data_IF_966960535510
#
_entry.id   IF_966960535510
#
_cell.length_a   1.000
_cell.length_b   1.000
_cell.length_c   1.000
_cell.angle_alpha   90.00
_cell.angle_beta   90.00
_cell.angle_gamma   90.00
#
_symmetry.space_group_name_H-M   'P 1'
#
loop_
_entity.id
_entity.type
_entity.pdbx_description
1 polymer ?
#
# COMPACT_ATOMS: atom_id res chain seq x y z
N UNK A 1 7.85 -7.74 2.59
CA UNK A 1 8.22 -6.92 1.15
C UNK A 1 9.13 -6.01 0.93
N UNK A 2 8.94 -6.03 -0.25
CA UNK A 2 10.83 -5.57 -0.76
C UNK A 2 10.72 -3.98 -0.69
N UNK A 3 11.92 -3.14 -0.24
CA UNK A 3 11.82 -2.14 -0.14
C UNK A 3 13.15 -1.64 -1.43
N UNK A 4 12.47 -1.57 -2.11
CA UNK A 4 13.59 -1.24 -3.63
C UNK A 4 14.34 0.31 -2.89
N UNK A 5 14.09 1.19 -3.07
CA UNK A 5 14.52 2.50 -2.78
C UNK A 5 15.76 2.30 -1.60
N UNK A 6 15.45 1.35 -0.59
CA UNK A 6 16.11 0.88 0.84
C UNK A 6 16.84 -0.01 0.55
N UNK A 7 16.95 -0.86 -0.86
CA UNK A 7 17.52 -2.29 -0.78
C UNK A 7 17.51 -2.96 0.39
N UNK A 8 16.00 -3.16 0.98
CA UNK A 8 15.93 -3.74 2.29
C UNK A 8 14.45 -4.83 2.21
N UNK A 9 14.29 -5.56 3.14
CA UNK A 9 12.41 -6.40 3.10
C UNK A 9 12.15 -6.16 4.50
N UNK A 10 11.46 -5.26 4.27
CA UNK A 10 10.32 -4.74 5.37
C UNK A 10 9.30 -5.85 5.63
N UNK A 11 8.69 -5.75 7.17
CA UNK A 11 7.90 -6.94 7.51
C UNK A 11 6.61 -6.31 7.36
N UNK A 12 5.36 -7.25 6.96
CA UNK A 12 4.24 -7.05 6.16
C UNK A 12 3.60 -7.22 7.42
N UNK A 13 3.91 -8.55 7.20
CA UNK A 13 2.78 -9.38 8.34
C UNK A 13 3.79 -10.56 9.27
N UNK A 14 3.45 -10.58 10.07
CA UNK A 14 3.91 -11.74 11.48
C UNK A 14 2.67 -12.48 12.27
N UNK A 15 2.56 -13.83 11.24
CA UNK A 15 2.30 -14.48 12.51
C UNK A 15 2.94 -15.92 13.40
N UNK A 16 2.35 -15.95 14.14
CA UNK A 16 2.64 -17.45 15.02
C UNK A 16 1.77 -17.41 15.79
N UNK A 17 0.76 -18.67 15.82
CA UNK A 17 -0.22 -19.48 16.19
C UNK A 17 0.51 -20.16 18.07
N UNK A 18 1.42 -20.70 17.88
CA UNK A 18 2.25 -21.06 18.78
C UNK A 18 2.56 -20.11 20.31
N UNK A 19 3.24 -18.74 19.10
CA UNK A 19 3.77 -17.52 20.26
C UNK A 19 2.43 -16.50 19.80
N UNK A 20 1.49 -16.73 20.35
CA UNK A 20 -0.15 -15.76 19.95
C UNK A 20 0.54 -14.96 19.16
N UNK A 21 1.82 -14.70 18.61
CA UNK A 21 2.02 -13.01 17.82
C UNK A 21 0.78 -13.33 16.41
N UNK A 22 0.60 -12.01 16.60
CA UNK A 22 0.36 -11.13 14.96
C UNK A 22 0.36 -9.83 14.98
N UNK A 23 1.08 -9.80 13.95
CA UNK A 23 1.70 -8.08 13.65
C UNK A 23 1.39 -7.39 12.43
N UNK A 24 1.40 -6.60 12.01
CA UNK A 24 0.93 -5.88 10.64
C UNK A 24 -0.70 -6.44 10.19
N UNK A 25 -0.68 -5.51 9.09
CA UNK A 25 -2.30 -5.40 8.44
C UNK A 25 -3.18 -4.95 9.47
N UNK A 26 -3.92 -5.64 9.79
CA UNK A 26 -4.92 -4.64 10.60
C UNK A 26 -4.56 -4.73 12.48
N UNK A 27 -3.53 -5.81 12.01
CA UNK A 27 -3.25 -6.59 13.56
C UNK A 27 -2.29 -5.43 14.80
N UNK A 28 -1.75 -4.02 13.71
CA UNK A 28 -0.96 -3.12 14.78
C UNK A 28 0.35 -3.38 13.86
N UNK A 29 1.41 -2.19 14.57
CA UNK A 29 2.64 -1.84 14.01
C UNK A 29 3.69 -2.95 13.79
N UNK A 30 4.21 -3.06 13.50
CA UNK A 30 5.33 -4.12 13.33
C UNK A 30 6.61 -3.18 13.42
N UNK A 31 7.62 -3.65 14.91
CA UNK A 31 8.72 -3.37 15.56
C UNK A 31 9.85 -3.81 15.15
N UNK A 32 9.85 -4.61 14.47
CA UNK A 32 10.97 -5.68 13.93
C UNK A 32 11.78 -4.81 12.54
N UNK A 33 13.33 -5.07 12.93
CA UNK A 33 14.37 -4.28 11.96
C UNK A 33 14.07 -5.20 10.86
N UNK A 34 14.19 -3.99 9.26
CA UNK A 34 14.00 -4.61 8.40
C UNK A 34 15.20 -5.93 7.97
N UNK A 35 15.04 -6.53 6.76
CA UNK A 35 16.60 -7.20 6.44
C UNK A 35 16.91 -6.83 5.23
N UNK A 36 18.07 -6.15 5.46
CA UNK A 36 19.33 -5.70 4.65
C UNK A 36 19.65 -6.71 3.54
N UNK A 37 19.31 -6.33 2.43
CA UNK A 37 19.35 -6.80 0.86
C UNK A 37 21.69 -6.59 0.97
N UNK A 38 21.69 -5.60 1.42
CA UNK A 38 23.06 -5.44 1.17
C UNK A 38 24.15 -5.54 2.73
N UNK A 39 25.45 -6.15 3.12
CA UNK A 39 25.91 -5.70 4.09
C UNK A 39 26.60 -4.39 4.32
N UNK A 40 27.36 -4.05 5.26
CA UNK A 40 27.80 -2.85 5.60
C UNK A 40 28.91 -2.52 4.59
N UNK A 41 29.60 -3.18 4.16
CA UNK A 41 30.08 -3.27 2.72
C UNK A 41 30.45 -2.89 1.17
N UNK A 42 28.64 -2.90 1.18
CA UNK A 42 27.86 -2.96 -0.50
C UNK A 42 27.80 -4.29 -0.73
N UNK A 43 27.98 -5.60 -0.25
CA UNK A 43 28.32 -6.54 -0.78
C UNK A 43 26.77 -7.57 -0.83
N UNK A 44 26.21 -8.18 -1.67
CA UNK A 44 25.27 -8.53 -1.56
C UNK A 44 24.83 -9.58 -0.06
N UNK A 45 23.93 -9.40 0.54
CA UNK A 45 23.75 -10.06 1.87
C UNK A 45 23.15 -11.88 2.05
N UNK A 46 24.31 -12.46 1.31
CA UNK A 46 23.26 -14.11 0.82
C UNK A 46 23.61 -14.87 2.33
N UNK A 47 24.00 -14.28 3.18
CA UNK A 47 24.43 -14.93 4.92
C UNK A 47 22.67 -14.54 5.11
N UNK A 48 21.84 -13.75 4.93
CA UNK A 48 20.69 -13.83 5.52
C UNK A 48 19.90 -14.84 4.39
N UNK A 49 18.73 -15.76 4.96
CA UNK A 49 18.45 -16.64 4.23
C UNK A 49 17.00 -15.95 3.13
N UNK A 50 16.36 -14.94 4.06
CA UNK A 50 15.42 -14.07 3.05
C UNK A 50 16.07 -13.22 1.81
N UNK A 51 17.42 -12.24 2.60
CA UNK A 51 17.83 -11.99 1.71
C UNK A 51 18.29 -12.71 0.57
N UNK A 52 18.57 -13.83 0.63
CA UNK A 52 19.22 -14.45 -0.17
C UNK A 52 18.34 -14.92 -1.62
N UNK A 53 16.70 -15.62 -0.96
CA UNK A 53 15.97 -15.65 -1.72
C UNK A 53 15.30 -14.75 -2.23
N UNK A 54 15.38 -13.15 -1.95
CA UNK A 54 15.03 -11.86 -2.67
C UNK A 54 16.43 -11.58 -4.15
N UNK A 55 17.22 -12.00 -3.45
CA UNK A 55 18.51 -11.66 -4.53
C UNK A 55 18.05 -12.51 -5.65
N UNK A 56 18.51 -13.59 -5.15
CA UNK A 56 18.08 -14.63 -6.14
C UNK A 56 17.16 -15.20 -6.87
N UNK A 57 16.20 -15.15 -6.45
CA UNK A 57 14.79 -15.58 -6.79
C UNK A 57 14.93 -17.09 -6.41
N UNK A 58 15.65 -17.87 -5.63
CA UNK A 58 16.14 -19.45 -5.48
C UNK A 58 14.65 -19.50 -4.30
N UNK A 59 14.06 -20.23 -4.24
CA UNK A 59 13.22 -21.10 -2.90
C UNK A 59 14.70 -21.82 -2.15
N UNK A 60 14.49 -21.42 -0.87
CA UNK A 60 15.06 -22.50 0.15
C UNK A 60 14.26 -23.08 1.01
N UNK A 61 14.59 -24.46 1.29
CA UNK A 61 13.78 -25.37 2.08
C UNK A 61 14.93 -26.00 2.81
N UNK A 62 14.40 -25.86 4.33
CA UNK A 62 15.59 -26.18 5.29
C UNK A 62 14.98 -27.03 6.18
N UNK A 63 15.42 -28.58 6.48
CA UNK A 63 14.79 -29.66 6.99
C UNK A 63 15.12 -29.11 8.53
N UNK A 64 16.30 -28.33 8.80
CA UNK A 64 16.77 -28.08 10.51
C UNK A 64 17.62 -26.72 10.19
N UNK A 65 17.40 -25.67 10.47
CA UNK A 65 17.77 -24.90 10.50
C UNK A 65 18.87 -24.30 11.59
N UNK A 66 19.39 -25.40 12.52
CA UNK A 66 20.55 -25.49 13.33
C UNK A 66 21.45 -26.26 12.90
N UNK A 67 21.14 -27.16 11.91
CA UNK A 67 22.44 -27.74 11.28
C UNK A 67 22.56 -26.89 10.18
N UNK A 68 21.83 -26.41 8.78
CA UNK A 68 22.60 -25.99 7.94
C UNK A 68 23.26 -25.23 7.83
N UNK A 69 24.49 -25.38 6.71
CA UNK A 69 25.42 -24.33 6.88
C UNK A 69 25.34 -23.23 5.39
N UNK A 70 26.08 -22.36 5.55
CA UNK A 70 26.31 -21.18 4.69
C UNK A 70 25.05 -19.66 4.56
N UNK A 71 24.28 -20.17 5.82
CA UNK A 71 23.70 -19.16 6.21
C UNK A 71 23.44 -18.77 7.33
N UNK A 72 23.35 -17.42 8.04
CA UNK A 72 23.59 -17.06 9.25
C UNK A 72 22.04 -17.34 9.80
N UNK A 73 21.83 -18.20 11.17
CA UNK A 73 20.76 -18.17 11.80
C UNK A 73 20.90 -17.46 13.40
N UNK A 74 22.19 -16.84 13.75
CA UNK A 74 22.20 -16.36 15.31
C UNK A 74 20.92 -15.48 15.87
N UNK A 75 20.13 -14.65 14.44
CA UNK A 75 19.08 -14.11 14.99
C UNK A 75 18.12 -15.29 15.81
N UNK A 76 17.82 -15.95 14.87
CA UNK A 76 16.63 -16.79 14.89
C UNK A 76 16.99 -17.88 16.53
N UNK A 77 18.43 -18.09 16.47
CA UNK A 77 18.61 -18.82 18.00
C UNK A 77 18.53 -17.96 18.73
N UNK A 78 19.31 -16.13 18.77
CA UNK A 78 18.57 -15.55 20.32
C UNK A 78 17.24 -15.54 19.77
N UNK A 79 16.16 -15.57 18.98
CA UNK A 79 14.42 -15.38 19.50
C UNK A 79 14.26 -16.54 20.13
N UNK A 80 14.42 -17.53 19.59
CA UNK A 80 14.14 -19.18 19.64
C UNK A 80 14.70 -19.04 21.81
N UNK A 81 15.84 -18.81 22.16
CA UNK A 81 16.31 -18.53 23.50
C UNK A 81 15.37 -17.82 24.34
N UNK A 82 14.93 -17.01 23.81
CA UNK A 82 14.47 -15.60 24.35
C UNK A 82 12.75 -16.57 24.55
N UNK A 83 12.42 -16.27 23.88
CA UNK A 83 10.90 -16.84 23.64
C UNK A 83 10.69 -18.28 24.12
N UNK A 84 11.46 -19.57 24.37
CA UNK A 84 11.50 -20.66 24.50
C UNK A 84 10.94 -21.39 23.12
N UNK A 85 11.16 -20.40 21.97
CA UNK A 85 10.31 -21.71 20.94
C UNK A 85 11.79 -22.20 20.04
N UNK A 86 11.61 -23.21 19.41
CA UNK A 86 12.83 -23.61 18.41
C UNK A 86 12.12 -24.10 17.26
N UNK A 87 12.69 -22.65 16.16
CA UNK A 87 12.60 -23.26 14.81
C UNK A 87 13.67 -24.16 14.33
N UNK A 88 13.33 -25.02 13.72
CA UNK A 88 13.22 -26.00 13.39
C UNK A 88 13.35 -26.02 11.46
N UNK A 89 12.42 -26.33 11.00
CA UNK A 89 12.26 -26.79 9.23
C UNK A 89 11.71 -25.27 9.04
N UNK A 90 12.50 -24.50 7.69
CA UNK A 90 12.26 -23.51 7.37
C UNK A 90 11.79 -23.57 5.87
N UNK A 91 11.14 -22.51 5.17
CA UNK A 91 10.46 -22.72 4.07
C UNK A 91 10.74 -21.10 3.42
N UNK A 92 11.42 -20.82 2.74
CA UNK A 92 11.73 -19.29 2.20
C UNK A 92 11.21 -19.22 0.85
N UNK A 93 10.27 -18.45 0.30
CA UNK A 93 9.63 -18.56 -1.27
C UNK A 93 9.58 -17.15 -1.84
N UNK A 94 10.44 -16.68 -2.91
CA UNK A 94 10.39 -15.43 -3.12
C UNK A 94 9.07 -15.13 -4.10
N UNK A 95 8.48 -14.22 -3.52
CA UNK A 95 7.20 -13.15 -4.16
C UNK A 95 7.42 -12.69 -5.66
N UNK A 96 6.99 -13.70 -6.20
CA UNK A 96 7.02 -13.17 -7.98
C UNK A 96 5.76 -12.75 -8.65
N UNK A 97 5.78 -11.31 -9.28
CA UNK A 97 4.40 -10.95 -9.63
C UNK A 97 4.42 -11.62 -11.00
N UNK A 98 3.60 -10.94 -11.71
CA UNK A 98 3.39 -11.10 -13.60
C UNK A 98 4.55 -10.81 -14.35
N UNK A 99 5.54 -10.05 -14.33
CA UNK A 99 6.41 -9.21 -15.02
C UNK A 99 7.75 -10.55 -14.32
N UNK A 100 7.84 -11.12 -13.19
CA UNK A 100 8.62 -12.15 -12.98
C UNK A 100 9.34 -11.49 -12.09
N UNK A 101 9.26 -9.97 -11.83
CA UNK A 101 9.75 -9.44 -10.05
C UNK A 101 9.38 -9.74 -8.87
N UNK A 102 10.41 -9.58 -8.34
CA UNK A 102 10.68 -10.08 -7.07
C UNK A 102 9.93 -8.94 -6.33
N UNK A 103 9.34 -8.85 -5.62
CA UNK A 103 8.08 -8.34 -4.84
C UNK A 103 8.41 -8.25 -3.45
N UNK A 104 8.59 -9.51 -2.83
CA UNK A 104 9.16 -9.66 -1.45
C UNK A 104 9.06 -11.34 -1.23
N UNK A 105 9.27 -11.48 0.09
CA UNK A 105 9.51 -13.03 0.36
C UNK A 105 8.48 -13.61 1.12
N UNK A 106 7.90 -14.71 0.95
CA UNK A 106 7.34 -15.68 1.89
C UNK A 106 8.19 -16.96 3.10
N UNK A 107 7.77 -16.39 4.23
CA UNK A 107 8.77 -17.76 4.89
C UNK A 107 7.88 -18.08 6.02
N UNK A 108 7.57 -19.43 5.82
CA UNK A 108 7.30 -20.44 6.57
C UNK A 108 8.24 -21.09 7.68
N UNK A 109 8.05 -21.30 8.65
CA UNK A 109 8.73 -21.86 9.77
C UNK A 109 7.98 -22.60 10.59
N UNK A 110 8.59 -24.02 10.94
CA UNK A 110 8.04 -25.41 11.14
C UNK A 110 6.59 -25.93 10.68
N UNK A 111 6.92 -26.34 9.90
CA UNK A 111 5.98 -27.63 9.12
C UNK A 111 5.39 -28.29 10.01
N UNK A 112 4.05 -28.64 10.93
CA UNK A 112 3.44 -29.64 11.50
C UNK A 112 3.05 -30.82 10.58
N UNK A 113 3.15 -31.83 11.45
CA UNK A 113 2.71 -33.12 10.95
C UNK A 113 1.21 -33.05 11.50
N UNK A 114 0.07 -33.15 10.61
CA UNK A 114 -1.44 -32.53 11.06
C UNK A 114 -1.89 -33.99 12.15
N UNK A 115 -1.63 -35.16 11.92
CA UNK A 115 -1.54 -36.39 12.97
C UNK A 115 -0.88 -36.20 14.30
N UNK A 116 0.31 -36.10 14.70
CA UNK A 116 1.14 -35.95 15.73
C UNK A 116 1.16 -34.97 16.02
N UNK A 117 1.60 -33.38 15.52
CA UNK A 117 1.61 -32.75 16.29
C UNK A 117 3.49 -32.00 16.19
N UNK A 118 3.89 -33.05 15.60
CA UNK A 118 5.42 -32.78 15.28
C UNK A 118 6.01 -31.80 14.32
N UNK A 119 6.65 -31.60 14.94
CA UNK A 119 8.00 -30.50 13.72
C UNK A 119 8.63 -31.06 12.65
N UNK A 120 7.77 -31.38 11.33
CA UNK A 120 8.64 -31.91 10.29
C UNK A 120 9.43 -30.98 9.34
N UNK A 121 10.35 -31.76 8.37
CA UNK A 121 10.70 -30.63 7.10
C UNK A 121 9.25 -30.56 6.02
N UNK A 122 9.14 -29.58 5.60
CA UNK A 122 8.46 -29.28 4.67
C UNK A 122 8.50 -30.08 3.44
N UNK A 123 7.62 -30.80 3.08
CA UNK A 123 7.64 -31.77 1.80
C UNK A 123 7.50 -30.88 0.31
N UNK A 124 8.43 -31.41 -0.07
CA UNK A 124 7.73 -30.95 -2.09
C UNK A 124 6.82 -30.35 -2.03
N UNK A 125 5.70 -31.18 -2.00
CA UNK A 125 4.26 -30.61 -2.41
C UNK A 125 3.73 -29.22 -1.66
N UNK A 126 4.14 -29.53 -0.37
CA UNK A 126 4.07 -28.39 0.45
C UNK A 126 4.81 -27.25 -0.26
N UNK A 127 6.10 -27.58 -0.16
CA UNK A 127 7.10 -26.30 -1.14
C UNK A 127 6.07 -26.13 -2.23
N UNK A 128 5.68 -26.93 -3.19
CA UNK A 128 5.04 -26.80 -4.38
C UNK A 128 3.57 -25.23 -4.46
N UNK A 129 2.96 -26.00 -3.14
CA UNK A 129 1.71 -25.18 -2.92
C UNK A 129 2.20 -23.84 -2.56
N UNK A 130 3.34 -23.26 -1.30
CA UNK A 130 3.14 -22.78 -1.08
C UNK A 130 4.10 -21.29 -2.18
N UNK A 131 4.58 -21.76 -2.96
CA UNK A 131 5.04 -21.45 -4.52
C UNK A 131 3.97 -20.90 -4.74
N UNK A 132 2.66 -21.65 -5.58
CA UNK A 132 1.79 -21.23 -6.44
C UNK A 132 1.12 -19.68 -5.42
N UNK A 133 0.86 -20.72 -3.69
CA UNK A 133 0.36 -19.34 -2.71
C UNK A 133 1.09 -17.75 -3.18
N UNK A 134 2.43 -18.04 -3.17
CA UNK A 134 3.38 -16.80 -3.05
C UNK A 134 3.48 -16.31 -4.52
N UNK A 135 3.15 -17.18 -5.16
CA UNK A 135 2.82 -16.11 -6.91
C UNK A 135 1.88 -15.42 -6.59
N UNK A 136 0.46 -15.89 -6.01
CA UNK A 136 -0.95 -14.98 -6.37
C UNK A 136 -1.43 -13.95 -5.28
N UNK A 137 -0.74 -14.46 -4.18
CA UNK A 137 -0.39 -13.45 -3.14
C UNK A 137 0.40 -11.57 -4.11
N UNK A 138 1.81 -12.26 -4.64
CA UNK A 138 2.53 -11.47 -4.89
C UNK A 138 1.48 -10.41 -6.62
N UNK A 139 0.82 -11.32 -7.10
CA UNK A 139 0.19 -10.48 -8.17
C UNK A 139 -0.85 -9.92 -7.28
N UNK A 140 -1.76 -10.10 -6.37
CA UNK A 140 -2.71 -9.21 -6.10
C UNK A 140 -2.29 -8.57 -5.15
N UNK A 141 -1.04 -7.97 -4.64
CA UNK A 141 -0.45 -6.84 -4.39
C UNK A 141 -0.24 -5.68 -5.10
N UNK A 142 0.79 -6.58 -6.44
CA UNK A 142 0.85 -5.71 -7.01
C UNK A 142 -0.23 -4.87 -8.25
N UNK A 143 -1.33 -5.41 -8.22
CA UNK A 143 -2.68 -4.99 -8.55
C UNK A 143 -3.44 -4.40 -8.07
N UNK A 144 -3.35 -4.41 -6.37
CA UNK A 144 -3.39 -3.31 -5.62
C UNK A 144 -2.88 -2.06 -5.33
N UNK A 145 -1.95 -2.45 -5.57
CA UNK A 145 -0.47 -1.21 -5.76
C UNK A 145 -0.93 -0.11 -6.64
N UNK A 146 -1.15 -0.89 -8.04
CA UNK A 146 -1.29 -0.26 -9.47
C UNK A 146 -2.66 0.50 -8.99
N UNK A 147 -3.06 0.04 -8.60
CA UNK A 147 -5.31 0.65 -8.83
C UNK A 147 -4.91 1.80 -8.00
N UNK A 148 -3.64 1.37 -6.91
CA UNK A 148 -4.02 3.08 -5.75
C UNK A 148 -2.65 3.99 -6.31
N UNK A 149 -2.07 3.60 -7.21
CA UNK A 149 -0.96 4.73 -7.80
C UNK A 149 -1.92 5.24 -9.20
N UNK A 150 -2.63 4.58 -9.77
CA UNK A 150 -3.85 5.14 -10.83
C UNK A 150 -4.63 6.03 -10.08
N UNK A 151 -5.41 5.89 -8.95
CA UNK A 151 -6.08 6.44 -8.11
C UNK A 151 -5.57 7.90 -8.03
N UNK A 152 -3.92 7.83 -7.34
CA UNK A 152 -3.24 8.91 -7.02
C UNK A 152 -3.21 9.66 -8.34
N UNK A 153 -2.88 9.21 -9.15
CA UNK A 153 -2.27 9.86 -10.41
C UNK A 153 -3.85 10.73 -11.42
N UNK A 154 -4.71 9.61 -10.98
CA UNK A 154 -6.70 10.57 -11.61
C UNK A 154 -6.25 11.60 -10.17
N UNK A 155 -5.99 11.97 -9.24
CA UNK A 155 -6.56 12.81 -8.50
C UNK A 155 -5.49 13.84 -8.87
N UNK A 156 -4.38 13.91 -8.79
CA UNK A 156 -3.10 14.81 -9.48
C UNK A 156 -3.31 15.30 -10.61
N UNK A 157 -3.83 14.66 -11.46
CA UNK A 157 -4.63 15.01 -12.96
C UNK A 157 -5.93 16.46 -12.66
N UNK A 158 -6.82 15.58 -12.08
CA UNK A 158 -7.93 16.36 -11.41
C UNK A 158 -7.91 17.93 -10.72
N UNK A 159 -6.67 17.82 -9.87
CA UNK A 159 -5.86 18.96 -9.10
C UNK A 159 -5.34 19.93 -10.01
N UNK A 160 -4.92 19.25 -11.35
CA UNK A 160 -3.96 20.34 -12.06
C UNK A 160 -4.90 20.57 -13.16
N UNK A 161 -5.48 20.20 -13.51
CA UNK A 161 -6.76 20.92 -14.73
C UNK A 161 -7.28 21.68 -13.43
N UNK A 162 -8.13 21.59 -12.28
CA UNK A 162 -8.66 22.05 -11.57
C UNK A 162 -7.72 23.85 -11.00
N UNK A 163 -6.64 23.54 -10.92
CA UNK A 163 -5.71 25.16 -10.76
C UNK A 163 -5.50 25.56 -12.11
N UNK A 164 -5.69 25.04 -13.26
CA UNK A 164 -5.68 25.33 -14.93
C UNK A 164 -6.47 26.19 -14.94
N UNK A 165 -7.91 26.08 -14.86
CA UNK A 165 -9.23 26.52 -14.66
C UNK A 165 -9.17 28.33 -13.90
N UNK A 166 -8.20 27.74 -12.34
CA UNK A 166 -8.42 28.60 -11.63
C UNK A 166 -7.76 29.63 -11.79
N UNK A 167 -6.53 29.85 -12.63
CA UNK A 167 -5.82 30.70 -13.12
C UNK A 167 -6.39 31.68 -14.12
N UNK A 168 -7.41 30.94 -14.72
CA UNK A 168 -7.73 31.63 -15.85
C UNK A 168 -8.91 32.87 -15.47
N UNK A 169 -9.14 33.62 -14.29
CA UNK A 169 -9.86 34.37 -13.76
C UNK A 169 -8.75 34.61 -12.33
N UNK A 170 -8.39 36.01 -12.29
CA UNK A 170 -7.75 36.46 -11.44
C UNK A 170 -8.73 36.54 -9.56
N UNK A 171 -10.30 36.36 -10.31
CA UNK A 171 -10.67 36.24 -9.09
C UNK A 171 -11.16 35.52 -8.40
N UNK A 172 -10.64 34.40 -9.04
CA UNK A 172 -11.14 32.65 -8.44
C UNK A 172 -9.55 32.05 -7.84
N UNK A 173 -8.65 32.60 -7.91
CA UNK A 173 -7.82 32.23 -7.53
C UNK A 173 -7.77 31.29 -5.80
N UNK A 174 -7.54 29.99 -6.11
CA UNK A 174 -8.04 29.02 -4.72
C UNK A 174 -9.40 29.14 -4.12
N UNK A 175 -10.52 29.51 -5.28
CA UNK A 175 -11.67 28.47 -5.23
C UNK A 175 -12.03 27.71 -5.04
N UNK A 176 -11.66 26.89 -6.22
CA UNK A 176 -11.98 25.04 -6.47
C UNK A 176 -11.67 24.15 -5.42
N UNK A 177 -9.81 25.04 -4.54
CA UNK A 177 -9.51 24.37 -3.24
C UNK A 177 -10.21 24.62 -2.37
N UNK A 178 -10.47 25.60 -1.99
CA UNK A 178 -11.32 25.98 -0.66
C UNK A 178 -12.94 25.41 -1.11
N UNK A 179 -13.78 25.51 -2.36
CA UNK A 179 -14.73 25.01 -1.91
C UNK A 179 -14.29 22.85 -2.35
N UNK A 180 -13.37 22.33 -2.26
CA UNK A 180 -13.33 20.92 -2.00
C UNK A 180 -13.02 20.88 -0.61
N UNK A 181 -12.19 21.48 -0.09
CA UNK A 181 -11.60 21.37 1.56
C UNK A 181 -12.63 21.85 2.66
N UNK A 182 -13.78 22.44 1.85
CA UNK A 182 -15.00 22.55 2.91
C UNK A 182 -15.74 21.78 2.60
N UNK A 183 -16.79 21.16 1.04
CA UNK A 183 -17.26 20.17 1.06
C UNK A 183 -16.69 18.54 1.93
N UNK A 184 -15.72 18.52 1.61
CA UNK A 184 -15.03 17.24 2.76
C UNK A 184 -15.05 17.61 3.75
N UNK A 185 -15.15 18.40 4.58
CA UNK A 185 -14.80 18.94 5.73
C UNK A 185 -15.98 19.07 6.55
N UNK A 186 -17.33 18.96 5.45
CA UNK A 186 -18.83 18.52 5.99
C UNK A 186 -19.54 17.71 5.67
N UNK A 187 -18.19 16.90 4.81
CA UNK A 187 -19.18 15.15 4.58
C UNK A 187 -18.65 14.79 5.38
N UNK A 188 -17.01 15.07 5.84
CA UNK A 188 -16.64 14.18 7.20
C UNK A 188 -17.40 14.50 8.58
N UNK A 189 -18.21 15.51 8.84
CA UNK A 189 -18.78 16.12 10.09
C UNK A 189 -20.21 15.20 9.56
N UNK A 190 -20.67 15.12 9.19
CA UNK A 190 -22.19 14.39 8.36
C UNK A 190 -21.45 12.91 9.14
N UNK A 191 -20.87 12.41 8.35
CA UNK A 191 -20.35 10.65 8.67
C UNK A 191 -19.98 10.49 10.51
N UNK A 192 -19.50 11.77 11.16
CA UNK A 192 -19.00 11.55 12.43
C UNK A 192 -20.53 12.04 13.05
N UNK A 193 -21.69 12.50 12.41
CA UNK A 193 -22.87 13.02 13.52
C UNK A 193 -23.66 11.53 14.13
N UNK A 194 -23.90 11.48 15.02
CA UNK A 194 -24.69 10.45 15.51
C UNK A 194 -26.35 11.08 16.49
N UNK A 195 -26.82 12.20 16.31
CA UNK A 195 -27.58 12.98 16.40
C UNK A 195 -27.77 14.31 15.48
N UNK A 196 -29.06 14.59 15.69
CA UNK A 196 -30.19 15.26 14.68
C UNK A 196 -30.73 14.41 13.45
N UNK A 197 -30.88 15.65 12.78
CA UNK A 197 -31.47 15.90 11.59
C UNK A 197 -30.69 14.64 10.47
N UNK A 198 -29.31 14.64 10.63
CA UNK A 198 -28.61 14.49 9.66
C UNK A 198 -27.75 13.03 10.22
N UNK A 199 -28.22 12.21 11.59
CA UNK A 199 -27.82 11.06 12.25
C UNK A 199 -27.35 10.13 11.47
N UNK A 200 -28.67 9.85 10.24
CA UNK A 200 -28.90 8.51 9.27
C UNK A 200 -27.95 9.07 8.15
N UNK A 201 -27.38 9.93 7.73
CA UNK A 201 -27.13 10.62 6.88
C UNK A 201 -25.58 9.62 6.62
N UNK A 202 -25.03 9.09 6.37
CA UNK A 202 -23.85 8.54 5.92
C UNK A 202 -23.25 8.44 4.70
N UNK A 203 -22.08 8.54 4.30
CA UNK A 203 -21.22 8.36 2.91
C UNK A 203 -20.38 7.18 2.97
N UNK A 204 -20.13 6.37 2.27
CA UNK A 204 -19.08 5.49 2.19
C UNK A 204 -17.97 5.82 1.56
N UNK A 205 -16.95 5.23 1.52
CA UNK A 205 -15.47 5.80 0.92
C UNK A 205 -15.46 6.03 -0.19
N UNK A 206 -16.31 5.23 -0.88
CA UNK A 206 -16.60 5.95 -2.52
C UNK A 206 -17.14 6.83 -2.83
N UNK A 207 -18.56 6.95 -2.06
CA UNK A 207 -19.75 8.29 -2.13
C UNK A 207 -18.66 9.41 -1.54
N UNK A 208 -17.38 9.90 -0.90
CA UNK A 208 -16.54 10.14 -0.35
C UNK A 208 -15.73 10.68 -1.59
N UNK A 209 -15.29 9.66 -2.42
CA UNK A 209 -14.17 10.21 -3.61
C UNK A 209 -14.92 10.77 -4.63
N UNK A 210 -16.25 9.89 -5.15
CA UNK A 210 -17.14 10.64 -6.26
C UNK A 210 -17.46 12.20 -5.77
N UNK A 211 -18.10 12.29 -4.40
CA UNK A 211 -18.13 13.53 -3.96
C UNK A 211 -16.62 14.80 -3.76
N UNK A 212 -15.53 14.52 -3.74
CA UNK A 212 -14.37 14.98 -3.80
C UNK A 212 -13.87 15.82 -5.09
N UNK A 213 -14.19 14.36 -6.09
CA UNK A 213 -13.93 14.72 -7.35
C UNK A 213 -15.01 16.07 -8.14
N UNK A 214 -16.26 15.58 -7.57
CA UNK A 214 -17.51 16.44 -8.21
C UNK A 214 -16.84 17.90 -7.62
N UNK A 215 -16.44 17.95 -6.02
CA UNK A 215 -16.40 19.40 -5.97
C UNK A 215 -14.96 19.91 -6.51
N UNK A 216 -14.01 19.15 -6.79
CA UNK A 216 -12.83 19.54 -7.69
C UNK A 216 -13.36 20.09 -9.26
N UNK A 217 -14.55 19.24 -9.73
CA UNK A 217 -14.93 19.62 -11.06
C UNK A 217 -15.79 20.64 -11.38
N UNK A 218 -16.59 20.87 -10.28
CA UNK A 218 -17.65 22.06 -10.34
C UNK A 218 -18.13 22.61 -11.54
N UNK A 219 -16.95 23.54 -11.62
CA UNK A 219 -16.22 24.88 -12.27
C UNK A 219 -15.95 24.06 -13.10
N UNK A 220 -15.10 22.66 -14.26
CA UNK A 220 -15.01 22.38 -15.22
C UNK A 220 -15.36 23.15 -16.59
N UNK A 221 -16.82 23.45 -16.48
CA UNK A 221 -17.23 23.74 -17.52
C UNK A 221 -16.87 25.51 -17.96
N UNK A 222 -16.11 26.38 -17.38
CA UNK A 222 -15.49 27.00 -17.94
C UNK A 222 -14.13 27.58 -18.36
N UNK A 223 -13.91 26.17 -18.58
CA UNK A 223 -12.65 26.29 -19.79
C UNK A 223 -13.54 26.62 -21.37
N UNK A 224 -14.50 26.46 -21.33
CA UNK A 224 -14.71 26.82 -22.81
C UNK A 224 -15.46 27.87 -22.40
N UNK A 225 -16.17 28.85 -21.52
CA UNK A 225 -16.22 29.82 -21.43
C UNK A 225 -15.37 31.23 -21.65
N UNK A 226 -15.67 31.94 -22.61
CA UNK A 226 -14.76 33.54 -22.54
C UNK A 226 -14.58 34.01 -21.46
N UNK A 227 -13.24 34.64 -21.48
CA UNK A 227 -12.76 35.12 -20.41
C UNK A 227 -13.76 36.12 -20.18
N UNK A 228 -13.73 37.52 -20.55
CA UNK A 228 -14.87 38.73 -20.27
C UNK A 228 -15.99 38.07 -20.00
N UNK A 229 -16.92 36.61 -20.41
CA UNK A 229 -18.39 36.28 -19.73
C UNK A 229 -18.19 35.60 -18.37
N UNK A 230 -17.11 35.37 -18.10
CA UNK A 230 -16.19 34.60 -17.00
C UNK A 230 -16.15 35.73 -15.79
N UNK A 231 -15.79 37.12 -15.84
CA UNK A 231 -15.02 37.75 -15.21
C UNK A 231 -15.81 39.16 -15.25
N UNK A 232 -17.09 39.65 -15.75
CA UNK A 232 -17.94 40.20 -16.27
C UNK A 232 -18.67 40.80 -14.73
N UNK A 233 -18.55 42.12 -14.54
CA UNK A 233 -18.87 42.27 -13.46
C UNK A 233 -20.33 42.72 -12.84
N UNK A 234 -21.15 43.26 -13.93
CA UNK A 234 -22.60 42.83 -14.27
C UNK A 234 -22.87 42.27 -14.65
N UNK A 235 -24.19 41.25 -14.61
CA UNK A 235 -25.17 40.11 -15.35
C UNK A 235 -25.60 41.08 -16.67
N UNK A 236 -25.29 42.44 -17.19
CA UNK A 236 -25.68 42.82 -18.65
C UNK A 236 -24.41 43.45 -19.11
N UNK A 237 -22.93 43.20 -18.51
CA UNK A 237 -22.14 44.39 -18.99
C UNK A 237 -21.71 44.57 -20.09
N UNK A 238 -21.62 42.63 -21.13
CA UNK A 238 -21.51 42.74 -22.99
C UNK A 238 -22.69 43.16 -22.74
N UNK A 239 -23.90 43.36 -22.97
CA UNK A 239 -24.95 43.63 -23.60
C UNK A 239 -25.80 45.30 -23.59
N UNK A 240 -25.30 45.75 -22.25
CA UNK A 240 -25.55 47.20 -22.31
C UNK A 240 -24.77 48.15 -22.99
N UNK A 241 -23.32 48.10 -22.75
CA UNK A 241 -22.33 48.39 -23.41
C UNK A 241 -22.54 48.98 -24.98
N UNK A 242 -23.27 47.62 -25.16
CA UNK A 242 -23.70 48.05 -27.06
C UNK A 242 -24.88 48.27 -27.41
N UNK A 243 -25.79 48.93 -26.23
CA UNK A 243 -27.23 49.64 -26.46
C UNK A 243 -26.75 50.98 -26.26
N UNK A 244 -25.83 51.17 -25.65
CA UNK A 244 -25.39 52.74 -25.79
C UNK A 244 -24.46 53.77 -26.56
N UNK A 245 -24.46 52.73 -27.77
CA UNK A 245 -23.35 53.11 -28.89
C UNK A 245 -24.41 53.20 -30.29
#
# INVERSE_FOLDING_TARGET
ILNEKESELSFAIVQSQTLGIRMGGTSGEITWPPVRLQNPDGSPNYANVSAYAALTGEVVNIPDVYYVEGFNFEGTRRFDAKTGYRSKSMLVVPMRNHENDIIGVLQLINAMDPDTGEVIAFSPESQRLTESLASQAAIALTNNRLIRELENLFEAFIKTIAAAIDEKSPYTAGHIRRVAELTMSIAKRLNEAKDGPFADLHFSDDEMKELRIAAWLHDVGKVTTPEYIVDKATKLETIYDRINT
#
